data_IF_103946874111
#
_entry.id   IF_103946874111
#
_cell.length_a   1.000
_cell.length_b   1.000
_cell.length_c   1.000
_cell.angle_alpha   90.00
_cell.angle_beta   90.00
_cell.angle_gamma   90.00
#
_symmetry.space_group_name_H-M   'P 1'
#
loop_
_entity.id
_entity.type
_entity.pdbx_description
1 polymer ?
#
# COMPACT_ATOMS: atom_id res chain seq x y z
N UNK A 1 -13.26 -0.20 15.23
CA UNK A 1 -13.77 -1.06 14.27
C UNK A 1 -14.87 -1.28 13.88
N UNK A 2 -15.71 -1.76 14.92
CA UNK A 2 -17.22 -2.21 15.22
C UNK A 2 -18.45 -1.00 14.50
N UNK A 3 -17.65 0.33 14.26
CA UNK A 3 -18.59 1.13 13.97
C UNK A 3 -18.70 1.40 11.81
N UNK A 4 -17.52 0.32 11.61
CA UNK A 4 -17.23 0.49 10.18
C UNK A 4 -17.28 -0.93 9.63
N UNK A 5 -16.81 -1.94 10.57
CA UNK A 5 -16.14 -3.16 9.87
C UNK A 5 -17.12 -4.32 10.77
N UNK A 6 -18.36 -4.38 10.67
CA UNK A 6 -19.42 -5.41 11.40
C UNK A 6 -18.74 -7.02 11.56
N UNK A 7 -17.65 -7.41 11.07
CA UNK A 7 -16.99 -8.70 11.02
C UNK A 7 -15.17 -8.39 10.98
N UNK A 8 -14.63 -9.14 11.46
CA UNK A 8 -13.01 -9.29 11.89
C UNK A 8 -12.94 -10.26 10.53
N UNK A 9 -13.41 -11.07 9.95
CA UNK A 9 -13.23 -11.41 8.83
C UNK A 9 -13.61 -11.47 7.65
N UNK A 10 -13.85 -10.26 7.43
CA UNK A 10 -14.31 -8.83 6.49
C UNK A 10 -12.71 -8.49 5.96
N UNK A 11 -12.25 -8.36 7.34
CA UNK A 11 -10.92 -7.79 7.28
C UNK A 11 -9.77 -8.42 6.59
N UNK A 12 -10.36 -9.75 7.20
CA UNK A 12 -9.04 -10.93 7.03
C UNK A 12 -9.09 -10.91 5.28
N UNK A 13 -10.58 -10.88 4.80
CA UNK A 13 -10.62 -11.59 3.53
C UNK A 13 -10.12 -10.04 2.47
N UNK A 14 -10.01 -9.18 2.89
CA UNK A 14 -9.72 -7.76 2.18
C UNK A 14 -8.14 -8.09 2.28
N UNK A 15 -7.37 -7.99 3.58
CA UNK A 15 -5.92 -8.29 3.16
C UNK A 15 -5.32 -9.41 2.64
N UNK A 16 -6.31 -10.33 2.79
CA UNK A 16 -5.53 -11.66 1.41
C UNK A 16 -5.73 -11.19 0.29
N UNK A 17 -6.80 -10.67 0.09
CA UNK A 17 -7.22 -10.14 -1.53
C UNK A 17 -6.28 -9.03 -2.13
N UNK A 18 -5.58 -7.83 -1.33
CA UNK A 18 -4.64 -7.51 -1.61
C UNK A 18 -3.55 -7.60 -1.42
N UNK A 19 -2.96 -8.74 -0.46
CA UNK A 19 -1.87 -9.36 -0.54
C UNK A 19 -1.52 -10.31 -1.96
N UNK A 20 -2.05 -11.19 -2.31
CA UNK A 20 -2.63 -11.79 -3.78
C UNK A 20 -2.52 -10.78 -5.05
N UNK A 21 -2.68 -10.11 -4.97
CA UNK A 21 -3.29 -9.23 -6.23
C UNK A 21 -1.82 -8.36 -6.31
N UNK A 22 -1.16 -7.44 -5.40
CA UNK A 22 0.43 -7.08 -5.30
C UNK A 22 1.32 -7.96 -5.07
N UNK A 23 1.07 -9.31 -5.09
CA UNK A 23 2.35 -10.16 -5.31
C UNK A 23 2.01 -10.51 -6.58
N UNK A 24 1.17 -11.02 -7.07
CA UNK A 24 0.76 -11.47 -8.47
C UNK A 24 0.98 -10.47 -9.47
N UNK A 25 0.85 -9.13 -9.35
CA UNK A 25 0.98 -7.88 -10.34
C UNK A 25 2.39 -7.64 -10.02
N UNK A 26 3.51 -7.68 -8.89
CA UNK A 26 4.98 -7.81 -8.64
C UNK A 26 5.05 -8.43 -9.54
N UNK A 27 5.45 -9.76 -9.40
CA UNK A 27 5.69 -10.98 -10.31
C UNK A 27 5.23 -10.93 -11.54
N UNK A 28 4.37 -10.29 -12.04
CA UNK A 28 4.16 -10.45 -13.53
C UNK A 28 4.73 -9.25 -14.24
N UNK A 29 4.74 -7.90 -13.42
CA UNK A 29 5.89 -6.98 -13.98
C UNK A 29 7.41 -7.35 -14.46
N UNK A 30 7.88 -7.57 -13.02
CA UNK A 30 9.31 -8.15 -13.56
C UNK A 30 9.56 -9.06 -14.46
N UNK A 31 8.20 -10.52 -14.52
CA UNK A 31 8.20 -11.32 -15.64
C UNK A 31 8.09 -10.73 -17.08
N UNK A 32 7.74 -9.97 -17.42
CA UNK A 32 7.20 -9.07 -18.23
C UNK A 32 8.56 -8.43 -18.93
N UNK A 33 9.18 -7.26 -17.68
CA UNK A 33 10.58 -6.90 -18.57
C UNK A 33 11.62 -7.41 -18.62
N UNK A 34 11.68 -8.91 -18.04
CA UNK A 34 12.76 -9.72 -18.14
C UNK A 34 12.41 -10.61 -19.56
N UNK A 35 11.36 -10.73 -19.95
CA UNK A 35 10.99 -11.31 -20.90
C UNK A 35 10.86 -10.63 -22.52
N UNK A 36 10.14 -9.43 -22.16
CA UNK A 36 9.81 -8.79 -23.29
C UNK A 36 10.97 -7.19 -23.33
N UNK A 37 11.33 -6.73 -22.91
CA UNK A 37 12.97 -5.88 -23.01
C UNK A 37 14.32 -6.45 -23.61
N UNK A 38 14.26 -5.77 -24.51
CA UNK A 38 16.11 -6.00 -24.79
C UNK A 38 16.94 -6.10 -24.08
N UNK A 39 17.94 -7.29 -24.87
CA UNK A 39 19.11 -7.00 -23.53
C UNK A 39 19.74 -5.98 -23.20
N UNK A 40 20.17 -5.30 -23.83
CA UNK A 40 20.45 -3.97 -23.98
C UNK A 40 19.91 -3.09 -23.31
N UNK A 41 18.57 -2.91 -22.75
CA UNK A 41 17.62 -2.07 -21.88
C UNK A 41 17.30 -2.86 -20.60
N UNK A 42 17.52 -4.07 -20.59
CA UNK A 42 16.80 -5.11 -19.36
C UNK A 42 17.38 -4.63 -17.97
N UNK A 43 18.20 -4.79 -17.87
CA UNK A 43 19.18 -3.94 -16.61
C UNK A 43 18.69 -2.71 -15.98
N UNK A 44 18.67 -1.79 -17.06
CA UNK A 44 18.36 -0.44 -16.45
C UNK A 44 16.75 -0.62 -16.16
N UNK A 45 15.98 -1.28 -17.38
CA UNK A 45 14.48 -1.14 -16.70
C UNK A 45 14.50 -2.37 -15.34
N UNK A 46 15.26 -3.05 -14.91
CA UNK A 46 14.95 -3.94 -13.99
C UNK A 46 15.49 -2.87 -12.79
N UNK A 47 16.30 -2.20 -12.78
CA UNK A 47 16.90 -0.81 -11.71
C UNK A 47 15.72 -0.03 -11.92
N UNK A 48 15.64 0.82 -13.00
CA UNK A 48 14.06 1.63 -12.94
C UNK A 48 12.86 1.58 -12.15
N UNK A 49 12.58 -0.22 -12.53
CA UNK A 49 11.38 -0.59 -11.34
C UNK A 49 11.28 -0.66 -10.47
N UNK A 50 12.73 -1.25 -10.04
CA UNK A 50 12.81 -1.33 -8.78
C UNK A 50 13.40 -0.31 -7.20
N UNK A 51 13.48 1.14 -8.08
CA UNK A 51 13.82 2.56 -7.74
C UNK A 51 12.17 3.28 -7.39
N UNK A 52 11.01 2.59 -8.71
CA UNK A 52 9.70 3.07 -8.46
C UNK A 52 8.94 2.36 -7.65
N UNK A 53 9.25 1.40 -7.42
CA UNK A 53 8.43 0.18 -5.90
C UNK A 53 9.06 1.19 -4.54
N UNK A 54 10.31 1.31 -4.33
CA UNK A 54 10.82 1.93 -2.91
C UNK A 54 10.26 2.79 -2.64
N UNK A 55 10.17 3.86 -4.05
CA UNK A 55 9.90 5.32 -3.94
C UNK A 55 8.05 5.30 -3.86
N UNK A 56 7.29 4.42 -4.41
CA UNK A 56 5.94 4.63 -3.93
C UNK A 56 5.28 3.92 -2.76
N UNK A 57 5.94 2.79 -2.08
CA UNK A 57 6.10 2.61 -0.48
C UNK A 57 6.49 3.09 0.35
N UNK A 58 7.49 4.25 0.27
CA UNK A 58 7.89 5.59 0.79
C UNK A 58 6.85 7.12 0.80
N UNK A 59 6.28 6.99 -0.47
CA UNK A 59 5.17 8.31 -0.68
C UNK A 59 4.53 7.46 0.40
N UNK A 60 3.50 5.82 0.18
CA UNK A 60 2.51 5.79 0.52
C UNK A 60 2.45 5.68 2.10
N UNK A 61 3.61 5.10 2.73
CA UNK A 61 4.26 5.56 4.34
C UNK A 61 4.57 6.78 4.40
N UNK A 62 4.85 7.59 4.23
CA UNK A 62 4.70 9.17 3.77
C UNK A 62 3.08 9.86 4.30
N UNK A 63 2.47 9.64 2.95
CA UNK A 63 1.11 10.11 2.99
C UNK A 63 0.14 9.13 4.35
N UNK A 64 0.51 8.19 4.68
CA UNK A 64 -0.79 7.47 5.87
C UNK A 64 0.43 8.40 7.26
N UNK A 65 1.48 8.73 7.19
CA UNK A 65 1.47 9.62 8.52
C UNK A 65 0.95 11.06 8.29
N UNK A 66 0.55 11.77 7.68
CA UNK A 66 -0.29 12.56 7.37
C UNK A 66 -1.59 12.47 7.49
N UNK A 67 -2.10 11.15 7.01
CA UNK A 67 -3.46 10.88 7.15
C UNK A 67 -3.93 10.76 8.22
N UNK A 68 -3.18 9.94 9.21
CA UNK A 68 -3.46 9.68 9.87
C UNK A 68 -3.68 10.64 11.27
N UNK A 69 -2.96 11.82 11.35
CA UNK A 69 -3.23 13.01 12.06
C UNK A 69 -4.11 13.38 11.91
N UNK A 70 -4.63 13.76 10.19
CA UNK A 70 -5.89 14.36 9.70
C UNK A 70 -7.01 14.06 10.21
N UNK A 71 -6.93 12.32 10.21
CA UNK A 71 -8.25 11.86 10.75
C UNK A 71 -8.48 11.72 12.19
N UNK A 72 -7.47 11.41 12.92
CA UNK A 72 -6.97 11.70 14.20
C UNK A 72 -7.83 13.40 15.07
N UNK A 73 -7.91 14.16 14.20
CA UNK A 73 -8.26 15.37 14.60
C UNK A 73 -9.57 15.51 14.37
N UNK A 74 -10.37 14.98 12.88
CA UNK A 74 -11.42 14.90 11.89
C UNK A 74 -12.15 14.21 13.14
N UNK A 75 -11.94 12.82 13.85
CA UNK A 75 -12.51 12.52 14.74
C UNK A 75 -12.60 13.28 16.03
N UNK A 76 -11.45 13.92 16.79
CA UNK A 76 -11.86 14.56 18.38
C UNK A 76 -12.88 15.93 17.64
N UNK A 77 -12.70 16.67 16.40
CA UNK A 77 -14.21 17.43 16.33
C UNK A 77 -15.64 16.69 16.35
N UNK A 78 -15.57 15.50 15.92
CA UNK A 78 -16.76 14.80 15.78
C UNK A 78 -17.31 14.12 16.91
N UNK A 79 -16.08 14.29 18.30
CA UNK A 79 -16.73 13.68 19.27
C UNK A 79 -16.19 12.15 19.62
N UNK A 80 -15.16 11.72 18.97
CA UNK A 80 -14.85 10.88 18.93
C UNK A 80 -13.35 10.63 19.75
N UNK A 81 -12.77 10.59 20.72
CA UNK A 81 -11.72 10.20 21.82
C UNK A 81 -11.20 9.33 21.33
N UNK A 82 -10.59 8.27 20.11
CA UNK A 82 -10.29 7.41 20.18
C UNK A 82 -8.37 7.54 20.21
N UNK A 83 -8.43 9.02 19.86
CA UNK A 83 -6.96 8.84 19.39
C UNK A 83 -6.36 10.40 20.59
N UNK A 84 -7.19 10.68 21.40
CA UNK A 84 -6.66 11.57 22.31
C UNK A 84 -5.69 11.01 23.42
N UNK A 85 -5.90 9.37 23.93
CA UNK A 85 -4.86 9.09 24.78
C UNK A 85 -3.86 8.24 24.76
N UNK A 86 -3.08 8.76 23.11
CA UNK A 86 -1.88 7.80 22.96
C UNK A 86 -0.52 9.22 23.63
#
# INVERSE_FOLDING_TARGET
LYAWLPSIWVLFGIILWEGLLGGATYVNCYYQITHRTAPEHREFSLGAVGVADSLGITAAGALSLFLEGALCRWQIDHGRPLCSTV
#
